data_IF_564380222254
#
_entry.id   IF_564380222254
#
_cell.length_a   1.000
_cell.length_b   1.000
_cell.length_c   1.000
_cell.angle_alpha   90.00
_cell.angle_beta   90.00
_cell.angle_gamma   90.00
#
_symmetry.space_group_name_H-M   'P 1'
#
loop_
_entity.id
_entity.type
_entity.pdbx_description
1 polymer ?
#
# COMPACT_ATOMS: atom_id res chain seq x y z
N UNK A 1 -9.63 -9.27 -5.43
CA UNK A 1 -8.87 -9.80 -4.28
C UNK A 1 -9.39 -9.10 -3.05
N UNK A 2 -10.04 -9.71 -1.90
CA UNK A 2 -10.35 -8.41 -0.69
C UNK A 2 -8.98 -8.82 -0.05
N UNK A 3 -8.78 -7.49 0.70
CA UNK A 3 -7.64 -7.38 1.65
C UNK A 3 -7.38 -8.21 2.85
N UNK A 4 -8.59 -8.26 3.32
CA UNK A 4 -8.75 -9.47 4.18
C UNK A 4 -8.30 -10.89 4.43
N UNK A 5 -8.45 -11.40 3.12
CA UNK A 5 -8.05 -12.89 2.45
C UNK A 5 -6.19 -12.66 2.62
N UNK A 6 -5.46 -11.66 2.43
CA UNK A 6 -4.01 -11.62 2.57
C UNK A 6 -3.67 -11.46 3.82
N UNK A 7 -4.43 -11.11 5.57
CA UNK A 7 -4.34 -11.73 6.40
C UNK A 7 -4.15 -13.03 7.04
N UNK A 8 -5.26 -13.64 6.78
CA UNK A 8 -5.60 -14.89 6.81
C UNK A 8 -4.29 -15.94 6.97
N UNK A 9 -4.26 -16.69 8.03
CA UNK A 9 -3.13 -18.42 8.55
C UNK A 9 -1.85 -17.20 9.02
N UNK A 10 -1.56 -15.89 9.61
CA UNK A 10 -0.33 -15.75 10.14
C UNK A 10 -0.92 -14.61 11.71
N UNK A 11 0.03 -14.96 12.26
CA UNK A 11 0.19 -13.55 13.30
C UNK A 11 0.84 -12.58 12.62
N UNK A 12 0.01 -11.47 13.41
CA UNK A 12 0.57 -9.79 13.12
C UNK A 12 1.18 -9.18 14.49
N UNK A 13 1.64 -8.09 14.00
CA UNK A 13 2.55 -7.61 15.30
C UNK A 13 0.95 -6.90 15.74
N UNK A 14 0.68 -6.07 17.46
CA UNK A 14 0.01 -5.50 17.45
C UNK A 14 0.10 -4.19 17.35
N UNK A 15 -0.45 -3.33 16.49
CA UNK A 15 -0.55 -1.19 16.89
C UNK A 15 -1.20 -0.93 17.32
N UNK A 16 -0.64 0.41 18.51
CA UNK A 16 -1.54 0.82 19.65
C UNK A 16 -1.80 2.25 18.79
N UNK A 17 -3.06 2.87 17.99
CA UNK A 17 -4.03 4.01 17.78
C UNK A 17 -2.67 4.44 17.18
N UNK A 18 -2.05 5.01 15.74
CA UNK A 18 -1.00 5.80 15.65
C UNK A 18 -1.66 6.38 14.25
N UNK A 19 -0.95 7.79 14.04
CA UNK A 19 -1.55 8.19 13.08
C UNK A 19 -1.37 6.82 11.80
N UNK A 20 -1.36 7.06 10.57
CA UNK A 20 -0.99 6.54 9.18
C UNK A 20 -1.72 5.14 9.64
N UNK A 21 -2.17 4.77 10.14
CA UNK A 21 -3.10 3.27 10.37
C UNK A 21 -3.84 3.48 9.38
N UNK A 22 -4.57 2.18 8.99
CA UNK A 22 -5.36 2.01 7.69
C UNK A 22 -6.18 0.58 7.93
N UNK A 23 -7.47 0.74 8.10
CA UNK A 23 -8.10 -0.17 8.59
C UNK A 23 -8.55 -1.22 6.86
N UNK A 24 -8.66 -2.17 7.25
CA UNK A 24 -8.95 -3.32 5.77
C UNK A 24 -9.95 -2.90 4.87
N UNK A 25 -11.44 -2.57 5.59
CA UNK A 25 -12.29 -2.07 5.19
C UNK A 25 -12.22 0.14 4.29
N UNK A 26 -10.82 0.12 4.86
CA UNK A 26 -11.00 1.59 4.14
C UNK A 26 -9.96 1.20 2.66
N UNK A 27 -9.28 0.19 3.33
CA UNK A 27 -8.26 -0.49 2.03
C UNK A 27 -9.13 -0.95 0.61
N UNK A 28 -10.39 -1.65 1.12
CA UNK A 28 -10.99 -2.40 0.22
C UNK A 28 -12.19 -1.55 -0.58
N UNK A 29 -12.12 0.03 0.48
CA UNK A 29 -13.20 0.81 -0.63
C UNK A 29 -12.20 1.92 -1.28
N UNK A 30 -10.78 2.13 -1.22
CA UNK A 30 -9.98 3.20 -2.21
C UNK A 30 -9.20 2.41 -2.67
N UNK A 31 -8.29 1.26 -2.57
CA UNK A 31 -7.55 0.94 -3.06
C UNK A 31 -7.38 -0.94 -3.68
N UNK A 32 -6.52 -1.02 -4.29
CA UNK A 32 -6.42 -2.17 -5.09
C UNK A 32 -5.39 -3.18 -4.72
N UNK A 33 -5.14 -4.23 -4.00
CA UNK A 33 -3.99 -5.18 -3.67
C UNK A 33 -3.11 -5.07 -4.93
N UNK A 34 -2.12 -4.79 -5.20
CA UNK A 34 -1.14 -5.16 -5.98
C UNK A 34 -0.39 -6.35 -5.66
N UNK A 35 0.30 -6.31 -4.59
CA UNK A 35 1.19 -7.77 -4.35
C UNK A 35 1.01 -7.51 -2.12
N UNK A 36 0.95 -8.36 -2.02
CA UNK A 36 1.71 -8.99 -0.43
C UNK A 36 2.97 -9.79 -0.50
N UNK A 37 3.78 -9.39 0.66
CA UNK A 37 5.47 -10.48 0.47
C UNK A 37 6.07 -9.87 2.16
N UNK A 38 6.02 -10.52 2.74
CA UNK A 38 6.81 -10.73 4.20
C UNK A 38 6.31 -9.95 4.93
N UNK A 39 4.87 -9.92 5.63
CA UNK A 39 4.08 -9.13 5.98
C UNK A 39 4.31 -7.98 5.53
N UNK A 40 4.35 -7.42 4.09
CA UNK A 40 4.25 -6.07 3.84
C UNK A 40 2.74 -6.15 2.64
N UNK A 41 2.53 -4.97 2.10
CA UNK A 41 1.67 -5.01 1.17
C UNK A 41 1.78 -4.04 0.41
N UNK A 42 1.44 -4.18 -1.06
CA UNK A 42 1.57 -2.82 -2.00
C UNK A 42 0.47 -2.45 -2.63
N UNK A 43 -0.72 -1.71 -2.85
CA UNK A 43 -1.47 -1.43 -3.18
C UNK A 43 -1.67 0.08 -4.10
N UNK A 44 -2.32 -0.12 -5.04
CA UNK A 44 -2.55 1.28 -6.00
C UNK A 44 -3.85 1.83 -5.61
N UNK A 45 -4.29 2.65 -5.49
CA UNK A 45 -5.08 3.43 -5.43
C UNK A 45 -6.35 2.70 -6.40
N UNK A 46 -7.66 2.99 -6.52
CA UNK A 46 -8.79 2.44 -7.18
C UNK A 46 -9.13 4.06 -8.58
N UNK A 47 -8.77 4.93 -8.27
CA UNK A 47 -8.11 5.65 -9.48
C UNK A 47 -6.88 5.80 -10.54
N UNK A 48 -6.01 5.15 -9.58
CA UNK A 48 -4.75 4.56 -10.18
C UNK A 48 -3.67 5.39 -9.94
N UNK A 49 -4.13 6.92 -9.35
CA UNK A 49 -3.25 7.93 -8.89
C UNK A 49 -2.22 8.21 -8.05
N UNK A 50 -2.23 6.88 -7.33
CA UNK A 50 -1.05 6.42 -6.21
C UNK A 50 -1.00 4.86 -5.88
N UNK A 51 0.09 5.05 -5.11
CA UNK A 51 0.71 4.06 -4.90
C UNK A 51 1.12 4.23 -3.53
N UNK A 52 0.99 3.07 -2.74
CA UNK A 52 0.70 2.42 -0.91
C UNK A 52 1.87 1.36 -0.74
N UNK A 53 3.09 1.35 0.05
CA UNK A 53 2.99 0.26 0.81
C UNK A 53 3.23 0.61 2.28
N UNK A 54 2.46 -0.31 2.47
CA UNK A 54 1.95 -0.78 4.16
C UNK A 54 2.49 -1.48 5.27
N UNK A 55 2.69 -2.14 6.14
CA UNK A 55 3.01 -3.08 7.09
C UNK A 55 1.99 -3.77 7.57
N UNK A 56 1.76 -4.79 7.38
CA UNK A 56 0.21 -5.38 7.90
C UNK A 56 0.24 -5.95 9.36
N UNK A 57 -0.71 -5.36 10.32
CA UNK A 57 -0.64 -5.34 11.91
C UNK A 57 -2.41 -5.15 11.91
N UNK A 58 -2.14 -6.11 13.41
CA UNK A 58 -3.40 -6.15 14.07
C UNK A 58 -3.72 -4.68 15.36
N UNK A 59 -4.53 -4.18 15.09
CA UNK A 59 -5.42 -3.58 16.32
C UNK A 59 -5.54 -4.07 18.06
N UNK A 60 -5.52 -3.42 18.69
CA UNK A 60 -5.93 -3.83 20.09
C UNK A 60 -7.53 -4.63 20.28
N UNK A 61 -8.17 -3.73 19.23
CA UNK A 61 -9.29 -4.68 19.13
C UNK A 61 -9.38 -5.75 18.28
N UNK A 62 -8.72 -6.21 17.81
CA UNK A 62 -8.28 -7.38 17.01
C UNK A 62 -8.62 -7.43 15.34
N UNK A 63 -8.77 -6.09 15.06
CA UNK A 63 -9.18 -5.63 13.73
C UNK A 63 -7.73 -5.79 13.04
N UNK A 64 -7.88 -6.18 11.46
CA UNK A 64 -6.57 -6.54 10.71
C UNK A 64 -6.62 -4.63 10.33
N UNK A 65 -5.35 -4.31 9.98
CA UNK A 65 -4.83 -3.02 9.81
C UNK A 65 -3.61 -3.14 8.96
N UNK A 66 -3.26 -1.74 8.50
CA UNK A 66 -1.92 -1.37 8.12
C UNK A 66 -1.69 -0.19 8.74
N UNK A 67 0.15 -0.45 9.22
CA UNK A 67 0.90 0.64 9.05
C UNK A 67 1.03 1.54 7.53
N UNK A 68 0.63 2.49 7.30
CA UNK A 68 1.12 3.13 6.17
C UNK A 68 2.74 3.38 6.58
N UNK A 69 3.56 2.91 5.64
CA UNK A 69 4.84 3.22 6.02
C UNK A 69 4.97 4.30 4.73
N UNK A 70 4.62 3.91 3.26
CA UNK A 70 4.96 5.09 2.53
C UNK A 70 3.99 4.97 1.32
N UNK A 71 3.47 6.44 0.86
CA UNK A 71 2.53 6.68 -0.50
C UNK A 71 3.15 7.71 -0.87
N UNK A 72 2.94 7.27 -2.12
CA UNK A 72 3.66 8.07 -3.75
C UNK A 72 2.56 8.11 -4.71
N UNK A 73 2.48 9.47 -5.30
CA UNK A 73 1.26 10.07 -6.56
C UNK A 73 2.09 8.71 -7.71
N UNK A 74 1.10 8.62 -8.81
CA UNK A 74 1.70 8.06 -10.14
C UNK A 74 1.43 9.32 -10.93
N UNK A 75 2.32 9.73 -11.54
CA UNK A 75 2.15 10.74 -12.59
C UNK A 75 3.10 9.93 -13.83
N UNK A 76 2.64 10.74 -14.90
CA UNK A 76 3.62 10.32 -16.37
C UNK A 76 3.95 8.63 -16.36
N UNK A 77 2.97 7.55 -15.66
CA UNK A 77 3.58 6.07 -15.56
C UNK A 77 4.68 6.26 -14.28
N UNK A 78 4.82 7.18 -13.36
CA UNK A 78 5.93 7.10 -12.98
C UNK A 78 6.08 7.16 -11.32
N UNK A 79 6.60 7.00 -10.46
CA UNK A 79 6.05 7.08 -8.77
C UNK A 79 6.60 8.71 -8.22
N UNK A 80 6.13 9.75 -7.99
CA UNK A 80 6.58 11.06 -7.52
C UNK A 80 5.70 11.18 -6.09
N UNK A 81 6.62 12.38 -5.58
CA UNK A 81 5.59 12.86 -4.20
C UNK A 81 5.78 12.04 -2.69
N UNK A 82 6.87 11.38 -3.15
CA UNK A 82 7.07 10.52 -1.89
C UNK A 82 6.23 11.07 -0.47
N UNK A 83 5.19 10.78 0.27
CA UNK A 83 4.74 10.59 1.62
C UNK A 83 5.44 9.54 2.48
N UNK A 84 6.48 10.01 3.74
CA UNK A 84 6.76 9.01 4.33
C UNK A 84 6.31 9.29 5.94
N UNK A 85 5.42 8.03 6.73
CA UNK A 85 5.47 8.28 8.27
C UNK A 85 5.80 7.39 9.27
N UNK A 86 6.41 6.56 8.93
CA UNK A 86 7.08 5.84 9.47
C UNK A 86 8.25 4.62 9.63
N UNK A 87 9.51 5.42 9.51
CA UNK A 87 10.71 4.69 9.06
C UNK A 87 11.96 6.11 9.59
N UNK A 88 13.48 5.44 9.76
CA UNK A 88 14.41 6.02 10.20
C UNK A 88 14.08 6.87 8.47
N UNK A 89 14.60 8.13 8.75
CA UNK A 89 15.47 8.28 7.16
C UNK A 89 16.22 7.47 6.47
N UNK A 90 16.80 7.19 7.05
CA UNK A 90 17.95 5.71 6.11
C UNK A 90 17.49 4.71 5.30
N UNK A 91 16.06 4.53 6.47
CA UNK A 91 15.11 3.44 5.60
C UNK A 91 14.32 3.55 4.42
N UNK A 92 13.61 5.28 4.55
CA UNK A 92 12.58 5.69 3.18
C UNK A 92 12.95 5.47 1.78
N UNK A 93 14.78 5.80 1.12
CA UNK A 93 15.23 4.97 0.39
C UNK A 93 14.88 3.34 0.00
N UNK A 94 15.00 2.71 0.90
CA UNK A 94 14.62 1.03 0.73
C UNK A 94 13.33 0.89 0.73
N UNK A 95 12.13 1.68 0.92
CA UNK A 95 11.09 1.31 1.05
C UNK A 95 10.36 2.34 -0.07
N UNK A 96 10.81 3.14 -0.77
CA UNK A 96 10.33 4.12 -1.70
C UNK A 96 10.83 3.08 -2.86
N UNK A 97 11.87 2.41 -3.49
CA UNK A 97 12.80 1.06 -3.93
C UNK A 97 11.64 0.37 -3.99
N UNK A 98 11.45 -0.41 -2.91
CA UNK A 98 10.12 -1.51 -2.72
C UNK A 98 8.96 -1.22 -3.65
N UNK A 99 8.39 -0.13 -3.19
CA UNK A 99 7.11 0.28 -3.81
C UNK A 99 7.12 0.31 -5.11
N UNK A 100 8.59 1.08 -5.90
CA UNK A 100 8.62 1.55 -6.80
C UNK A 100 8.78 -0.19 -8.10
N UNK A 101 9.93 -0.76 -7.44
CA UNK A 101 9.90 -2.32 -8.07
C UNK A 101 8.28 -3.14 -7.95
N UNK A 102 7.50 -3.02 -7.42
CA UNK A 102 6.43 -3.74 -6.87
C UNK A 102 5.15 -3.19 -7.62
N UNK A 103 4.88 -2.02 -7.80
CA UNK A 103 3.95 -0.84 -8.51
C UNK A 103 4.18 -1.34 -10.22
N UNK A 104 5.52 -1.07 -10.58
CA UNK A 104 5.84 -0.41 -11.78
C UNK A 104 5.36 -1.12 -13.00
N UNK A 105 4.95 -2.59 -12.32
CA UNK A 105 4.41 -3.70 -14.04
C UNK A 105 2.98 -3.44 -13.81
N UNK A 106 2.38 -2.96 -12.32
CA UNK A 106 0.98 -2.35 -12.56
C UNK A 106 0.60 -0.66 -12.70
N UNK A 107 1.34 0.43 -13.21
CA UNK A 107 1.51 1.42 -12.98
C UNK A 107 0.92 1.38 -14.41
N UNK A 108 0.80 0.39 -15.47
CA UNK A 108 0.32 0.36 -16.79
C UNK A 108 -0.53 -0.62 -16.75
N UNK A 109 -1.73 0.49 -16.16
CA UNK A 109 -2.93 -0.56 -16.91
C UNK A 109 -3.35 -0.34 -18.31
N UNK A 110 -4.50 -0.32 -19.17
CA UNK A 110 -4.87 -0.79 -20.46
C UNK A 110 -4.61 1.03 -20.89
N UNK A 111 -4.23 1.80 -21.67
CA UNK A 111 -3.76 2.69 -22.33
C UNK A 111 -5.69 2.31 -22.78
N UNK A 112 -6.70 3.43 -22.37
CA UNK A 112 -7.94 3.61 -23.12
C UNK A 112 -7.66 3.86 -24.32
N UNK A 113 -7.26 3.68 -25.41
CA UNK A 113 -7.67 4.03 -26.75
C UNK A 113 -8.72 4.88 -27.19
N UNK A 114 -8.74 6.10 -26.42
CA UNK A 114 -9.58 7.06 -27.08
C UNK A 114 -10.07 7.13 -28.21
N UNK A 115 -10.15 6.11 -29.00
CA UNK A 115 -11.34 5.54 -30.03
C UNK A 115 -12.42 6.63 -29.95
N UNK A 116 -12.37 7.57 -30.04
CA UNK A 116 -13.29 8.83 -31.54
C UNK A 116 -12.81 10.03 -31.55
#
# INVERSE_FOLDING_TARGET
MEFEKVFAGRSWPEVRGRIGVMSVDSLDRQWVLVAEECGYLIAKSRDGKAGLLGRMCKRDDSKFCIEVIVRAKIENNELRHYEFWYGDAADELRYARRLRELISGNIRGPERDGDR
#
